data_IF_761315827210
#
_entry.id   IF_761315827210
#
_cell.length_a   1.000
_cell.length_b   1.000
_cell.length_c   1.000
_cell.angle_alpha   90.00
_cell.angle_beta   90.00
_cell.angle_gamma   90.00
#
_symmetry.space_group_name_H-M   'P 1'
#
loop_
_entity.id
_entity.type
_entity.pdbx_description
1 polymer ?
#
# COMPACT_ATOMS: atom_id res chain seq x y z
N UNK A 1 -14.12 -35.31 -67.05
CA UNK A 1 -13.36 -35.08 -65.42
C UNK A 1 -11.95 -34.20 -66.00
N UNK A 2 -12.05 -33.07 -65.91
CA UNK A 2 -10.96 -32.17 -65.91
C UNK A 2 -9.85 -31.95 -64.49
N UNK A 3 -8.82 -32.35 -64.99
CA UNK A 3 -7.64 -32.43 -63.95
C UNK A 3 -7.27 -30.72 -64.08
N UNK A 4 -7.73 -30.13 -62.68
CA UNK A 4 -6.80 -28.22 -62.62
C UNK A 4 -5.56 -28.45 -61.88
N UNK A 5 -4.70 -27.85 -62.49
CA UNK A 5 -3.29 -27.50 -61.80
C UNK A 5 -3.43 -26.28 -61.31
N UNK A 6 -2.95 -26.30 -59.83
CA UNK A 6 -2.54 -24.87 -59.90
C UNK A 6 -1.34 -24.87 -59.71
N UNK A 7 -1.12 -23.40 -59.83
CA UNK A 7 0.77 -23.23 -60.17
C UNK A 7 1.16 -23.03 -58.42
N UNK A 8 2.37 -23.54 -58.32
CA UNK A 8 3.25 -23.18 -57.02
C UNK A 8 4.54 -21.61 -57.54
N UNK A 9 3.63 -20.82 -57.21
CA UNK A 9 4.47 -19.63 -56.88
C UNK A 9 4.21 -18.57 -55.83
N UNK A 10 5.11 -17.89 -55.06
CA UNK A 10 4.50 -16.88 -54.24
C UNK A 10 5.11 -17.55 -52.79
N UNK A 11 5.91 -17.94 -52.24
CA UNK A 11 6.42 -18.54 -50.87
C UNK A 11 7.74 -17.72 -50.33
N UNK A 12 8.35 -17.04 -51.21
CA UNK A 12 9.84 -16.79 -51.30
C UNK A 12 10.15 -14.78 -50.40
N UNK A 13 9.01 -14.15 -50.25
CA UNK A 13 9.26 -12.92 -49.95
C UNK A 13 8.90 -12.19 -48.42
N UNK A 14 8.31 -13.72 -47.65
CA UNK A 14 7.66 -13.10 -45.96
C UNK A 14 8.69 -13.52 -45.27
N UNK A 15 9.83 -14.22 -45.01
CA UNK A 15 10.50 -14.65 -44.55
C UNK A 15 12.02 -13.91 -43.76
N UNK A 16 12.31 -12.69 -44.76
CA UNK A 16 13.52 -11.92 -44.38
C UNK A 16 12.88 -10.73 -43.35
N UNK A 17 11.11 -10.38 -43.36
CA UNK A 17 10.71 -9.27 -43.20
C UNK A 17 10.61 -9.29 -41.04
N UNK A 18 11.01 -10.85 -41.33
CA UNK A 18 10.61 -11.20 -39.33
C UNK A 18 11.65 -11.02 -38.83
N UNK A 19 13.27 -11.14 -39.18
CA UNK A 19 13.65 -11.21 -38.22
C UNK A 19 15.00 -9.82 -37.95
N UNK A 20 14.23 -8.62 -38.34
CA UNK A 20 14.55 -7.47 -37.93
C UNK A 20 14.28 -6.82 -36.96
N UNK A 21 12.66 -7.63 -35.98
CA UNK A 21 12.31 -6.94 -34.85
C UNK A 21 12.76 -7.93 -33.66
N UNK A 22 13.69 -8.24 -33.84
CA UNK A 22 14.41 -9.57 -33.04
C UNK A 22 15.71 -8.64 -32.30
N UNK A 23 15.78 -7.54 -32.51
CA UNK A 23 16.56 -6.60 -32.01
C UNK A 23 15.81 -6.71 -30.34
N UNK A 24 17.11 -7.72 -29.34
CA UNK A 24 17.14 -7.45 -28.56
C UNK A 24 16.80 -6.15 -27.28
N UNK A 25 15.93 -5.60 -26.86
CA UNK A 25 15.14 -5.31 -25.66
C UNK A 25 15.63 -6.23 -24.77
N UNK A 26 17.31 -5.86 -24.46
CA UNK A 26 17.65 -6.07 -22.74
C UNK A 26 17.35 -5.36 -22.08
N UNK A 27 16.05 -5.32 -21.75
CA UNK A 27 16.04 -4.63 -20.25
C UNK A 27 16.41 -4.98 -19.55
N UNK A 28 17.48 -4.25 -19.73
CA UNK A 28 18.52 -4.55 -18.22
C UNK A 28 17.36 -3.77 -17.07
N UNK A 29 17.05 -4.94 -16.37
CA UNK A 29 16.21 -4.21 -15.46
C UNK A 29 16.61 -3.60 -14.66
N UNK A 30 17.00 -2.77 -14.02
CA UNK A 30 17.69 -1.55 -13.34
C UNK A 30 17.61 -2.32 -11.91
N UNK A 31 18.96 -3.09 -12.21
CA UNK A 31 19.31 -3.81 -10.60
C UNK A 31 19.36 -2.71 -9.39
N UNK A 32 18.70 -1.81 -9.05
CA UNK A 32 18.70 -0.99 -7.76
C UNK A 32 17.97 -1.69 -6.79
N UNK A 33 19.51 -1.62 -6.10
CA UNK A 33 19.35 -2.02 -4.25
C UNK A 33 18.39 -1.82 -3.42
N UNK A 34 17.22 -2.19 -3.08
CA UNK A 34 16.29 -1.33 -2.47
C UNK A 34 16.38 -1.64 -0.65
N UNK A 35 17.54 -2.81 -0.35
CA UNK A 35 18.13 -2.37 0.90
C UNK A 35 18.91 -1.21 1.22
N UNK A 36 19.08 -0.18 0.16
CA UNK A 36 20.02 1.26 0.74
C UNK A 36 18.90 2.03 0.67
N UNK A 37 18.68 3.18 0.80
CA UNK A 37 17.81 4.15 0.46
C UNK A 37 17.93 5.17 -0.32
N UNK A 38 19.51 5.10 -0.83
CA UNK A 38 19.75 5.74 -1.93
C UNK A 38 19.50 4.82 -3.12
N UNK A 39 19.01 3.48 -3.26
CA UNK A 39 19.04 2.38 -3.89
C UNK A 39 17.48 2.65 -4.10
N UNK A 40 16.49 3.14 -3.10
CA UNK A 40 14.84 3.75 -3.12
C UNK A 40 14.82 4.54 -3.87
N UNK A 41 15.45 5.35 -3.48
CA UNK A 41 15.45 6.85 -4.18
C UNK A 41 15.78 6.82 -5.30
N UNK A 42 16.49 5.92 -5.80
CA UNK A 42 17.04 5.96 -7.21
C UNK A 42 15.77 5.16 -7.70
N UNK A 43 15.16 4.08 -7.58
CA UNK A 43 14.32 2.87 -8.03
C UNK A 43 12.93 4.27 -8.40
N UNK A 44 12.56 5.26 -7.22
CA UNK A 44 11.36 6.08 -6.98
C UNK A 44 11.65 7.03 -8.21
N UNK A 45 12.74 7.96 -8.61
CA UNK A 45 13.12 8.51 -9.67
C UNK A 45 12.86 8.18 -10.86
N UNK A 46 13.26 6.73 -11.41
CA UNK A 46 13.40 6.40 -12.43
C UNK A 46 11.51 5.93 -12.52
N UNK A 47 10.90 5.33 -12.09
CA UNK A 47 9.30 4.66 -12.75
C UNK A 47 8.47 6.32 -12.41
N UNK A 48 8.55 7.44 -11.28
CA UNK A 48 8.28 8.68 -11.81
C UNK A 48 8.90 9.51 -13.32
N UNK A 49 10.12 9.26 -13.45
CA UNK A 49 10.71 10.16 -14.66
C UNK A 49 11.38 11.06 -13.97
N UNK A 50 11.91 12.25 -15.29
CA UNK A 50 13.05 13.14 -14.59
C UNK A 50 12.06 14.01 -13.76
N UNK A 51 12.46 14.19 -13.11
CA UNK A 51 12.07 16.08 -12.59
C UNK A 51 11.04 16.05 -10.77
N UNK A 52 11.15 14.61 -10.55
CA UNK A 52 11.20 14.43 -9.25
C UNK A 52 11.92 15.08 -7.88
N UNK A 53 11.80 16.06 -7.27
CA UNK A 53 12.71 16.57 -6.40
C UNK A 53 12.22 15.89 -4.66
N UNK A 54 13.76 15.06 -5.24
CA UNK A 54 14.02 14.65 -3.79
C UNK A 54 14.38 15.01 -2.67
N UNK A 55 14.41 16.63 -2.87
CA UNK A 55 14.45 17.74 -1.38
C UNK A 55 13.09 17.33 -0.54
N UNK A 56 12.27 16.66 -0.57
CA UNK A 56 10.87 16.40 0.45
C UNK A 56 10.83 14.61 0.20
N UNK A 57 11.65 14.31 -0.26
CA UNK A 57 11.86 12.64 -0.37
C UNK A 57 11.09 12.07 1.36
N UNK A 58 10.01 11.45 1.31
CA UNK A 58 9.99 10.81 2.59
C UNK A 58 9.80 8.80 2.37
N UNK A 59 10.59 8.55 3.33
CA UNK A 59 10.60 6.86 3.15
C UNK A 59 10.54 5.98 4.32
N UNK A 60 9.60 4.88 4.41
CA UNK A 60 9.44 3.83 5.50
C UNK A 60 9.72 2.39 5.58
N UNK A 61 10.66 1.74 6.31
CA UNK A 61 10.81 0.26 6.55
C UNK A 61 9.91 -0.24 7.27
N UNK A 62 8.24 -0.73 7.28
CA UNK A 62 7.93 -1.14 8.78
C UNK A 62 8.72 -2.47 8.99
N UNK A 63 9.25 -2.39 10.13
CA UNK A 63 10.05 -3.38 10.50
C UNK A 63 8.86 -5.19 10.98
N UNK A 64 7.61 -5.06 11.05
CA UNK A 64 7.10 -5.89 11.27
C UNK A 64 6.34 -6.73 9.74
N UNK A 65 6.69 -5.83 8.84
CA UNK A 65 6.57 -6.53 7.72
C UNK A 65 7.79 -6.69 6.40
N UNK A 66 7.97 -7.81 6.05
CA UNK A 66 8.95 -8.37 5.07
C UNK A 66 8.99 -7.44 3.90
N UNK A 67 9.75 -6.71 3.28
CA UNK A 67 10.20 -5.88 2.03
C UNK A 67 9.16 -5.23 1.54
N UNK A 68 8.42 -4.41 2.10
CA UNK A 68 7.58 -3.19 2.30
C UNK A 68 8.40 -1.95 2.38
N UNK A 69 8.27 -1.05 1.53
CA UNK A 69 9.19 0.24 1.89
C UNK A 69 7.65 1.12 1.70
N UNK A 70 7.47 2.07 2.19
CA UNK A 70 6.60 3.18 1.77
C UNK A 70 7.51 4.45 1.58
N UNK A 71 6.88 4.78 0.43
CA UNK A 71 7.44 6.31 -0.09
C UNK A 71 6.57 7.31 -0.52
N UNK A 72 6.92 8.49 -0.39
CA UNK A 72 6.41 9.32 -0.37
C UNK A 72 6.77 10.90 -0.19
N UNK A 73 6.08 12.06 0.54
CA UNK A 73 6.88 13.11 0.42
C UNK A 73 6.85 14.22 1.97
N UNK A 74 7.45 14.97 1.92
CA UNK A 74 7.29 15.79 3.49
C UNK A 74 6.33 16.96 2.86
N UNK A 75 5.18 17.18 3.58
CA UNK A 75 4.59 18.15 3.92
C UNK A 75 4.51 18.76 4.70
N UNK A 76 5.50 20.42 4.67
CA UNK A 76 5.72 20.79 5.94
C UNK A 76 5.14 20.81 7.30
N UNK A 77 4.16 21.07 7.94
CA UNK A 77 2.81 20.94 8.49
C UNK A 77 2.57 19.52 9.13
N UNK A 78 2.70 18.62 7.86
CA UNK A 78 1.79 17.04 8.38
C UNK A 78 3.37 16.54 8.73
N UNK A 79 4.22 16.98 7.98
CA UNK A 79 5.27 15.71 8.20
C UNK A 79 5.62 14.80 7.17
N UNK A 80 6.12 13.72 7.12
CA UNK A 80 6.11 12.55 5.84
C UNK A 80 4.30 12.23 5.55
N UNK A 81 3.92 12.52 4.27
CA UNK A 81 2.83 11.86 4.06
C UNK A 81 3.26 10.70 2.65
N UNK A 82 2.67 9.29 3.42
CA UNK A 82 2.99 8.13 2.33
C UNK A 82 2.12 8.10 1.79
N UNK A 83 1.65 7.95 0.09
CA UNK A 83 1.04 7.57 -0.49
C UNK A 83 1.00 6.35 -1.63
N UNK A 84 2.42 5.74 -1.40
CA UNK A 84 2.96 4.78 -2.23
C UNK A 84 3.88 3.76 -1.91
N UNK A 85 4.12 2.87 -2.25
CA UNK A 85 5.17 1.66 -1.66
C UNK A 85 5.57 0.91 -2.59
N UNK A 86 6.47 0.60 -2.26
CA UNK A 86 7.39 -0.91 -3.16
C UNK A 86 6.65 -2.13 -2.52
N UNK A 87 6.19 -3.24 -3.40
CA UNK A 87 6.08 -4.61 -2.71
C UNK A 87 6.87 -5.49 -3.85
N UNK A 88 7.76 -6.14 -3.39
CA UNK A 88 9.00 -6.96 -4.02
C UNK A 88 9.35 -6.59 -5.73
N UNK A 89 9.69 -5.28 -4.88
CA UNK A 89 10.23 -4.32 -6.16
C UNK A 89 9.56 -3.49 -7.00
N UNK A 90 8.02 -3.77 -6.74
CA UNK A 90 6.97 -2.98 -7.75
C UNK A 90 6.79 -1.57 -7.11
N UNK A 91 6.54 -1.02 -7.50
CA UNK A 91 6.23 0.65 -7.04
C UNK A 91 4.35 0.92 -7.56
N UNK A 92 3.79 1.12 -6.60
CA UNK A 92 2.44 1.67 -6.86
C UNK A 92 1.82 2.04 -5.65
N UNK A 93 0.89 2.52 -5.64
CA UNK A 93 0.04 3.25 -4.66
C UNK A 93 -0.27 2.39 -3.38
N UNK A 94 -0.97 2.68 -2.30
CA UNK A 94 -0.54 1.74 -1.09
C UNK A 94 -1.69 1.04 -1.45
N UNK A 95 -2.98 1.88 -1.68
CA UNK A 95 -4.31 1.58 -2.20
C UNK A 95 -4.05 -0.21 -3.25
N UNK A 96 -3.49 0.10 -4.31
CA UNK A 96 -3.34 -1.26 -5.16
C UNK A 96 -2.17 -2.22 -4.77
N UNK A 97 -1.54 -1.35 -4.09
CA UNK A 97 -0.55 -2.52 -3.88
C UNK A 97 -0.52 -3.54 -2.65
N UNK A 98 -1.73 -3.11 -1.90
CA UNK A 98 -2.53 -3.35 -0.88
C UNK A 98 -2.63 -5.20 -0.72
N UNK A 99 -3.07 -5.78 -1.68
CA UNK A 99 -3.12 -6.79 -1.82
C UNK A 99 -1.91 -7.85 -1.88
N UNK A 100 -1.37 -7.53 -2.79
CA UNK A 100 0.42 -7.54 -3.02
C UNK A 100 1.09 -7.40 -1.97
N UNK A 101 0.99 -6.82 -0.89
CA UNK A 101 1.83 -6.01 0.25
C UNK A 101 1.24 -7.54 0.96
N UNK A 102 0.05 -7.73 1.28
CA UNK A 102 -0.55 -8.76 2.43
C UNK A 102 0.15 -10.37 1.91
N UNK A 103 -0.20 -10.80 0.66
CA UNK A 103 -0.21 -11.90 -0.29
C UNK A 103 0.95 -12.20 0.23
N UNK A 104 2.16 -11.18 -0.23
CA UNK A 104 3.58 -11.47 0.19
C UNK A 104 4.29 -11.82 2.02
N UNK A 105 3.45 -11.12 2.71
CA UNK A 105 3.18 -10.94 4.45
C UNK A 105 2.67 -12.79 4.79
N UNK A 106 2.29 -13.01 4.08
CA UNK A 106 1.24 -14.61 4.51
C UNK A 106 -0.35 -14.65 4.25
N UNK A 107 -1.14 -13.56 3.88
CA UNK A 107 -2.54 -13.43 3.94
C UNK A 107 -3.14 -14.73 3.21
N UNK A 108 -2.65 -15.60 2.67
CA UNK A 108 -2.93 -16.80 2.27
C UNK A 108 -3.43 -17.71 3.03
N UNK A 109 -2.88 -17.98 4.51
CA UNK A 109 -3.35 -18.22 5.84
C UNK A 109 -4.61 -17.90 6.44
N UNK A 110 -5.11 -18.01 6.20
CA UNK A 110 -6.39 -17.70 7.13
C UNK A 110 -6.18 -17.57 8.90
N UNK A 111 -5.39 -18.56 9.21
CA UNK A 111 -5.43 -18.72 10.57
C UNK A 111 -4.30 -17.50 10.95
N UNK A 112 -4.00 -16.19 10.69
CA UNK A 112 -2.77 -15.49 10.21
C UNK A 112 -3.87 -14.12 9.85
N UNK A 113 -4.48 -13.92 9.22
CA UNK A 113 -5.28 -13.18 8.56
C UNK A 113 -5.46 -11.72 9.71
N UNK A 114 -6.67 -12.18 10.87
CA UNK A 114 -6.78 -11.12 11.76
C UNK A 114 -5.40 -10.10 12.29
N UNK A 115 -4.32 -11.22 13.10
CA UNK A 115 -3.32 -10.45 13.50
C UNK A 115 -2.48 -10.17 12.39
N UNK A 116 -2.14 -10.26 11.33
CA UNK A 116 -1.58 -9.66 10.00
C UNK A 116 -2.70 -8.21 9.62
N UNK A 117 -3.26 -8.12 9.82
CA UNK A 117 -4.83 -7.09 9.19
C UNK A 117 -4.27 -6.15 10.36
N UNK A 118 -3.85 -6.32 11.50
CA UNK A 118 -3.75 -5.62 12.38
C UNK A 118 -2.56 -5.11 12.39
N UNK A 119 -1.50 -5.36 12.04
CA UNK A 119 0.18 -5.12 11.89
C UNK A 119 0.21 -4.43 11.02
N UNK A 120 -1.36 -4.70 9.35
CA UNK A 120 -0.58 -4.38 8.36
C UNK A 120 -1.74 -2.81 8.58
N UNK A 121 -2.35 -2.25 9.34
CA UNK A 121 -3.58 -1.38 9.43
C UNK A 121 -2.16 -0.54 10.12
N UNK A 122 -1.62 -0.92 11.68
CA UNK A 122 -0.82 0.09 11.91
C UNK A 122 0.79 0.74 11.22
N UNK A 123 1.07 -0.22 10.28
CA UNK A 123 2.77 -0.22 9.54
C UNK A 123 2.18 0.38 8.67
N UNK A 124 0.69 0.24 7.82
CA UNK A 124 0.53 1.15 6.32
C UNK A 124 -0.37 1.90 6.37
N UNK A 125 -1.38 1.64 7.04
CA UNK A 125 -2.68 2.63 7.06
C UNK A 125 -2.73 3.66 7.86
N UNK A 126 -2.44 3.11 8.95
CA UNK A 126 -2.10 4.34 9.97
C UNK A 126 -0.76 4.98 10.22
N UNK A 127 0.11 4.60 9.32
CA UNK A 127 1.51 4.64 9.49
C UNK A 127 2.06 6.43 9.88
N UNK A 128 1.20 7.20 9.88
CA UNK A 128 1.51 8.66 10.29
C UNK A 128 0.84 8.89 11.73
N UNK A 129 0.04 8.25 12.04
CA UNK A 129 -0.95 8.72 13.45
C UNK A 129 -1.17 7.48 14.37
N UNK A 130 -1.57 7.70 15.26
CA UNK A 130 -1.54 6.42 16.48
C UNK A 130 -2.76 6.31 16.93
N UNK A 131 -2.71 4.33 16.39
CA UNK A 131 -3.53 3.71 16.20
C UNK A 131 -3.22 3.19 18.14
N UNK A 132 -4.73 3.90 18.30
CA UNK A 132 -4.81 3.22 19.91
C UNK A 132 -4.81 2.31 20.57
N UNK A 133 -4.11 1.97 21.32
CA UNK A 133 -3.66 0.25 22.13
C UNK A 133 -4.90 0.20 23.13
N UNK A 134 -4.89 1.63 23.82
CA UNK A 134 -5.15 1.26 25.66
C UNK A 134 -6.19 2.23 26.01
N UNK A 135 -7.04 2.22 26.20
CA UNK A 135 -8.14 3.72 26.86
C UNK A 135 -7.12 4.76 27.76
N UNK A 136 -7.71 5.89 27.46
CA UNK A 136 -6.72 7.43 28.03
C UNK A 136 -7.72 7.87 28.71
N UNK A 137 -7.48 9.24 29.64
CA UNK A 137 -7.84 10.26 30.20
C UNK A 137 -9.05 10.74 29.13
N UNK A 138 -9.18 11.38 28.22
CA UNK A 138 -10.05 11.68 27.29
C UNK A 138 -10.85 10.88 26.67
N UNK A 139 -10.87 9.58 26.72
CA UNK A 139 -12.45 8.44 26.82
C UNK A 139 -13.32 8.91 28.11
N UNK A 140 -12.28 8.43 29.05
CA UNK A 140 -13.23 8.56 30.10
C UNK A 140 -13.61 10.21 31.26
N UNK A 141 -12.98 10.94 30.48
CA UNK A 141 -13.43 12.61 30.71
C UNK A 141 -14.99 12.86 30.12
N UNK A 142 -14.92 11.85 28.45
CA UNK A 142 -16.72 12.34 27.51
C UNK A 142 -17.12 11.17 28.14
N UNK A 143 -16.80 10.59 28.92
CA UNK A 143 -17.71 9.07 28.76
C UNK A 143 -17.98 7.98 27.79
N UNK A 144 -17.21 8.49 26.79
CA UNK A 144 -17.29 7.48 25.52
C UNK A 144 -16.36 6.21 25.75
N UNK A 145 -17.23 5.06 25.24
CA UNK A 145 -16.69 3.70 25.31
C UNK A 145 -15.42 3.66 24.51
N UNK A 146 -14.34 2.79 25.11
CA UNK A 146 -12.87 2.62 24.63
C UNK A 146 -13.33 0.92 24.40
N UNK A 147 -12.77 0.70 23.08
CA UNK A 147 -12.27 -0.74 22.90
C UNK A 147 -10.54 -0.92 22.26
N UNK A 148 -10.19 -1.93 22.71
CA UNK A 148 -8.94 -1.99 21.85
C UNK A 148 -9.01 -2.43 20.24
N UNK A 149 -7.60 -2.14 19.52
CA UNK A 149 -7.73 -2.67 18.00
C UNK A 149 -8.37 -4.41 18.29
N UNK A 150 -9.00 -4.13 17.26
CA UNK A 150 -9.50 -5.83 17.15
C UNK A 150 -9.84 -6.16 15.38
N UNK A 151 -9.48 -7.36 15.24
CA UNK A 151 -9.57 -8.08 13.76
C UNK A 151 -10.52 -9.13 13.96
N UNK A 152 -11.52 -9.31 13.01
CA UNK A 152 -12.52 -10.82 12.56
C UNK A 152 -12.65 -11.30 11.67
N UNK A 153 -12.08 -12.25 11.47
CA UNK A 153 -12.16 -12.76 10.55
C UNK A 153 -13.89 -13.90 10.08
N UNK A 154 -13.84 -13.35 9.04
CA UNK A 154 -15.77 -13.27 8.58
C UNK A 154 -15.83 -14.80 7.59
N UNK A 155 -17.28 -15.25 8.01
CA UNK A 155 -17.42 -17.35 6.98
C UNK A 155 -16.82 -16.57 5.71
N UNK A 156 -17.29 -15.54 4.98
CA UNK A 156 -16.58 -15.13 4.09
C UNK A 156 -15.03 -15.14 3.19
N UNK A 157 -14.34 -15.05 4.20
CA UNK A 157 -12.51 -15.07 4.02
C UNK A 157 -12.23 -13.59 4.21
N UNK A 158 -13.10 -12.50 4.47
CA UNK A 158 -12.46 -11.44 5.07
C UNK A 158 -12.38 -11.27 6.62
N UNK A 159 -11.47 -10.20 6.67
CA UNK A 159 -11.31 -9.68 8.00
C UNK A 159 -12.23 -8.32 8.13
N UNK A 160 -12.62 -7.71 8.88
CA UNK A 160 -12.79 -6.56 9.45
C UNK A 160 -12.49 -6.22 10.58
N UNK A 161 -11.92 -5.21 10.92
CA UNK A 161 -11.00 -4.53 11.62
C UNK A 161 -11.67 -3.52 12.50
N UNK A 162 -11.73 -2.75 13.55
CA UNK A 162 -12.20 -1.87 14.53
C UNK A 162 -11.30 -1.39 15.24
N UNK A 163 -11.18 0.14 14.83
CA UNK A 163 -9.85 0.80 15.03
C UNK A 163 -9.92 1.71 15.79
N UNK A 164 -9.84 2.26 16.82
CA UNK A 164 -9.58 4.08 17.47
C UNK A 164 -8.38 4.40 17.17
N UNK A 165 -8.22 5.75 16.66
CA UNK A 165 -7.03 6.75 15.96
C UNK A 165 -7.53 7.71 16.76
N UNK A 166 -5.75 8.42 16.99
CA UNK A 166 -5.64 9.52 17.38
C UNK A 166 -5.58 10.50 16.67
N UNK A 167 -6.08 11.96 16.33
CA UNK A 167 -5.91 12.16 15.08
C UNK A 167 -5.09 14.09 16.04
N UNK A 168 -4.38 14.74 16.01
CA UNK A 168 -3.12 15.68 15.85
C UNK A 168 -4.22 17.05 15.59
N UNK A 169 -4.90 17.39 16.59
CA UNK A 169 -5.58 18.93 16.10
C UNK A 169 -4.68 19.90 15.17
N UNK A 170 -3.59 19.51 15.01
CA UNK A 170 -2.39 20.48 14.44
C UNK A 170 -2.23 21.94 15.04
N UNK A 171 -2.55 23.07 14.73
CA UNK A 171 -2.35 24.40 15.28
C UNK A 171 -3.59 24.61 16.81
N UNK A 172 -4.53 23.82 16.45
CA UNK A 172 -5.69 23.83 17.09
C UNK A 172 -4.94 23.27 19.06
N UNK A 173 -5.06 23.35 20.14
CA UNK A 173 -4.78 22.80 21.48
C UNK A 173 -6.34 21.66 21.17
N UNK A 174 -6.59 20.82 20.38
CA UNK A 174 -7.41 19.33 20.11
C UNK A 174 -6.88 18.61 20.27
N UNK A 175 -7.57 17.26 20.09
CA UNK A 175 -7.68 15.87 20.08
C UNK A 175 -8.95 15.53 18.70
N UNK A 176 -8.79 14.78 17.95
CA UNK A 176 -9.74 14.05 17.38
C UNK A 176 -9.66 12.77 17.51
N UNK A 177 -10.13 12.08 17.96
CA UNK A 177 -10.79 10.43 18.11
C UNK A 177 -11.45 9.82 17.01
N UNK A 178 -11.10 9.16 16.28
CA UNK A 178 -11.74 8.63 15.18
C UNK A 178 -11.93 7.28 15.56
N UNK A 179 -12.83 6.47 15.14
CA UNK A 179 -13.60 4.70 15.06
C UNK A 179 -13.27 4.27 13.46
N UNK A 180 -12.47 3.50 13.37
CA UNK A 180 -12.21 3.63 11.89
C UNK A 180 -12.99 1.97 11.76
N UNK A 181 -13.62 1.34 11.05
CA UNK A 181 -14.45 0.27 10.48
C UNK A 181 -13.25 0.40 9.12
N UNK A 182 -12.48 -1.05 8.79
CA UNK A 182 -11.82 -1.25 7.75
C UNK A 182 -12.55 -2.64 7.51
N UNK A 183 -12.23 -2.93 5.92
CA UNK A 183 -12.70 -4.27 5.37
C UNK A 183 -11.86 -4.74 4.48
N UNK A 184 -11.25 -5.88 4.28
CA UNK A 184 -9.85 -6.29 4.07
C UNK A 184 -10.72 -7.76 3.15
N UNK A 185 -10.83 -7.61 1.65
CA UNK A 185 -11.15 -9.25 1.01
C UNK A 185 -10.27 -10.11 1.37
N UNK A 186 -11.23 -11.07 1.08
CA UNK A 186 -10.05 -12.63 1.64
C UNK A 186 -9.00 -12.75 0.13
N UNK A 187 -9.17 -12.12 -0.77
CA UNK A 187 -7.77 -12.02 -1.59
C UNK A 187 -7.03 -10.74 -1.53
N UNK A 188 -6.90 -10.21 0.03
CA UNK A 188 -6.25 -9.14 0.45
C UNK A 188 -6.35 -7.91 -0.26
N UNK A 189 -7.76 -7.50 -0.92
CA UNK A 189 -7.73 -6.13 -1.83
C UNK A 189 -9.08 -4.82 -0.08
N UNK A 190 -8.30 -4.35 -0.11
CA UNK A 190 -8.84 -3.20 0.42
C UNK A 190 -10.39 -2.81 -0.15
N UNK A 191 -11.55 -2.91 1.00
CA UNK A 191 -13.42 -2.28 0.39
C UNK A 191 -13.68 -1.38 0.89
N UNK A 192 -13.53 -1.46 1.89
CA UNK A 192 -13.93 -0.04 2.56
C UNK A 192 -12.80 0.25 3.63
N UNK A 193 -12.77 1.59 4.03
CA UNK A 193 -12.35 2.32 5.44
C UNK A 193 -13.57 3.58 5.60
N UNK A 194 -14.48 3.24 6.79
CA UNK A 194 -15.14 4.54 7.18
C UNK A 194 -14.84 4.66 8.56
N UNK A 195 -15.58 6.06 8.59
CA UNK A 195 -15.17 6.10 10.15
C UNK A 195 -16.43 5.90 10.98
N UNK A 196 -16.46 5.21 11.72
CA UNK A 196 -17.89 4.43 12.05
C UNK A 196 -18.38 5.68 13.36
N UNK A 197 -17.51 6.54 14.35
CA UNK A 197 -17.60 7.21 15.57
C UNK A 197 -16.55 8.10 15.65
N UNK A 198 -16.96 9.19 16.35
CA UNK A 198 -15.84 9.98 16.26
C UNK A 198 -16.24 11.30 17.34
N UNK A 199 -14.92 11.76 18.36
CA UNK A 199 -15.06 12.46 19.18
C UNK A 199 -13.91 13.71 19.16
N UNK A 200 -14.06 14.67 19.64
CA UNK A 200 -13.01 15.84 19.49
C UNK A 200 -12.96 16.72 20.78
N UNK A 201 -11.34 16.58 21.71
CA UNK A 201 -11.36 17.16 23.13
C UNK A 201 -10.60 18.43 22.69
N UNK A 202 -11.31 19.67 23.55
CA UNK A 202 -10.66 20.66 23.38
C UNK A 202 -10.03 20.90 24.45
N UNK A 203 -9.07 21.11 24.59
CA UNK A 203 -8.01 21.49 25.83
C UNK A 203 -7.91 23.09 26.32
N UNK A 204 -8.59 24.09 25.59
CA UNK A 204 -8.48 25.54 25.34
C UNK A 204 -9.24 25.90 26.46
N UNK A 205 -10.25 25.76 26.69
CA UNK A 205 -11.70 25.76 27.48
C UNK A 205 -11.47 26.55 29.07
#
# INVERSE_FOLDING_TARGET
>A
MKKMFLPKTIVLLSIVLLSLLAACTQNDEPIYDLSTDEGVQRAYEQEKGEGVQVVNFCMERPSSLQDIILVGFFADDAGCLYDEMFVDGELGTIRDMTAAGLAHNGWADESQREALALIWAEAIIFVEVAMMQQENDDFISESQPFSPPSATLNDDGSVTLEIWVEYPGGMLPETTYKLHEIKILADGSPDFNRVAEQFTINYGG
#
